data_IF_921296600979
#
_entry.id   IF_921296600979
#
_cell.length_a   1.000
_cell.length_b   1.000
_cell.length_c   1.000
_cell.angle_alpha   90.00
_cell.angle_beta   90.00
_cell.angle_gamma   90.00
#
_symmetry.space_group_name_H-M   'P 1'
#
loop_
_entity.id
_entity.type
_entity.pdbx_description
1 polymer ?
#
# COMPACT_ATOMS: atom_id res chain seq x y z
N UNK A 1 77.80 56.33 -37.05
CA UNK A 1 77.03 55.05 -37.14
C UNK A 1 77.17 54.58 -38.40
N UNK A 2 76.74 54.99 -39.51
CA UNK A 2 76.97 54.48 -40.64
C UNK A 2 78.19 53.73 -41.26
N UNK A 3 79.32 54.04 -40.70
CA UNK A 3 80.85 53.18 -40.79
C UNK A 3 80.23 51.75 -40.36
N UNK A 4 79.93 51.75 -39.40
CA UNK A 4 79.98 50.32 -38.66
C UNK A 4 78.83 49.33 -39.22
N UNK A 5 77.87 50.11 -39.72
CA UNK A 5 76.65 49.09 -40.43
C UNK A 5 77.57 48.66 -41.69
N UNK A 6 78.03 49.93 -42.71
CA UNK A 6 78.54 49.64 -43.80
C UNK A 6 79.33 48.79 -43.61
N UNK A 7 80.51 48.35 -42.88
CA UNK A 7 81.57 47.60 -42.53
C UNK A 7 81.27 45.87 -42.14
N UNK A 8 80.05 45.58 -41.89
CA UNK A 8 78.93 44.69 -41.06
C UNK A 8 78.29 44.03 -42.37
N UNK A 9 77.40 44.90 -43.35
CA UNK A 9 77.21 44.95 -44.39
C UNK A 9 77.94 44.14 -45.32
N UNK A 10 79.44 45.05 -45.47
CA UNK A 10 80.49 44.46 -46.81
C UNK A 10 80.65 43.30 -46.19
N UNK A 11 81.23 42.74 -44.88
CA UNK A 11 81.44 41.73 -44.73
C UNK A 11 80.41 40.59 -44.43
N UNK A 12 79.02 40.91 -44.36
CA UNK A 12 78.06 39.91 -44.47
C UNK A 12 77.93 39.58 -46.20
N UNK A 13 78.15 40.39 -47.00
CA UNK A 13 77.98 40.59 -48.07
C UNK A 13 79.42 39.50 -49.10
N UNK A 14 80.74 39.62 -48.67
CA UNK A 14 81.99 38.77 -48.43
C UNK A 14 82.00 37.49 -48.53
N UNK A 15 81.28 37.17 -47.34
CA UNK A 15 81.00 36.14 -46.74
C UNK A 15 79.68 35.89 -46.91
N UNK A 16 78.45 35.64 -47.74
CA UNK A 16 77.35 35.60 -47.80
C UNK A 16 76.59 33.92 -47.48
N UNK A 17 77.66 33.35 -48.22
CA UNK A 17 77.32 31.78 -47.74
C UNK A 17 77.88 31.39 -46.38
N UNK A 18 77.99 32.22 -45.51
CA UNK A 18 78.53 31.64 -43.64
C UNK A 18 77.75 32.51 -43.25
N UNK A 19 77.24 33.42 -43.44
CA UNK A 19 76.09 34.46 -42.87
C UNK A 19 74.45 33.34 -43.27
N UNK A 20 73.94 33.11 -44.32
CA UNK A 20 73.06 32.25 -44.88
C UNK A 20 73.04 30.83 -43.81
N UNK A 21 74.27 29.96 -44.03
CA UNK A 21 74.24 28.61 -43.11
C UNK A 21 74.42 29.02 -41.71
N UNK A 22 74.88 29.77 -40.74
CA UNK A 22 74.76 30.58 -39.35
C UNK A 22 73.30 30.84 -38.82
N UNK A 23 72.30 31.70 -40.16
CA UNK A 23 71.37 31.85 -40.06
C UNK A 23 70.23 30.23 -40.17
N UNK A 24 70.31 29.75 -40.69
CA UNK A 24 69.80 28.31 -41.30
C UNK A 24 69.74 27.39 -39.80
N UNK A 25 70.85 27.42 -39.21
CA UNK A 25 71.28 26.60 -38.31
C UNK A 25 70.74 27.23 -36.75
N UNK A 26 70.47 28.58 -36.94
CA UNK A 26 70.02 29.08 -35.89
C UNK A 26 68.47 29.10 -35.65
N UNK A 27 67.80 29.39 -37.10
CA UNK A 27 66.12 28.68 -37.56
C UNK A 27 66.20 26.90 -37.01
N UNK A 28 67.02 26.12 -37.33
CA UNK A 28 67.11 25.05 -37.30
C UNK A 28 66.89 24.49 -35.65
N UNK A 29 68.13 25.37 -34.95
CA UNK A 29 68.10 25.10 -33.48
C UNK A 29 66.68 25.24 -33.11
N UNK A 30 66.30 26.89 -33.17
CA UNK A 30 65.01 27.40 -32.49
C UNK A 30 63.99 26.30 -32.68
N UNK A 31 63.80 26.31 -34.36
CA UNK A 31 62.50 25.05 -34.65
C UNK A 31 62.47 23.40 -34.08
N UNK A 32 64.10 22.94 -33.59
CA UNK A 32 64.00 21.99 -33.15
C UNK A 32 63.46 21.52 -31.58
N UNK A 33 64.09 23.14 -30.75
CA UNK A 33 63.64 23.26 -29.35
C UNK A 33 61.82 23.71 -29.66
N UNK A 34 61.57 24.22 -30.62
CA UNK A 34 60.03 24.64 -30.48
C UNK A 34 59.59 23.22 -30.54
N UNK A 35 59.72 22.64 -31.30
CA UNK A 35 58.99 21.34 -31.65
C UNK A 35 59.19 20.04 -30.49
N UNK A 36 60.33 20.24 -29.69
CA UNK A 36 60.26 18.71 -28.41
C UNK A 36 59.95 19.45 -27.12
N UNK A 37 59.92 21.63 -27.21
CA UNK A 37 59.37 21.78 -25.73
C UNK A 37 58.74 22.61 -25.85
N UNK A 38 57.82 23.28 -26.99
CA UNK A 38 56.69 23.83 -27.31
C UNK A 38 55.51 23.25 -26.91
N UNK A 39 55.20 23.31 -25.36
CA UNK A 39 53.49 22.84 -24.87
C UNK A 39 52.46 23.46 -25.90
N UNK A 40 51.42 22.82 -25.51
CA UNK A 40 50.28 22.96 -26.28
C UNK A 40 49.47 24.68 -25.47
N UNK A 41 49.42 26.02 -26.61
CA UNK A 41 48.88 26.92 -25.88
C UNK A 41 47.54 27.23 -25.39
N UNK A 42 47.55 27.27 -24.09
CA UNK A 42 46.22 27.20 -23.44
C UNK A 42 46.35 28.26 -23.08
N UNK A 43 44.90 28.59 -23.07
CA UNK A 43 44.33 29.85 -22.89
C UNK A 43 44.02 30.50 -21.13
N UNK A 44 44.02 29.27 -20.75
CA UNK A 44 43.53 29.23 -19.35
C UNK A 44 45.36 29.89 -18.29
N UNK A 45 44.77 30.84 -17.89
CA UNK A 45 45.86 31.79 -16.83
C UNK A 45 45.51 31.20 -15.51
N UNK A 46 46.13 30.27 -14.82
CA UNK A 46 45.59 29.52 -13.57
C UNK A 46 46.79 30.51 -12.75
N UNK A 47 46.57 30.68 -11.64
CA UNK A 47 47.48 31.48 -10.69
C UNK A 47 47.57 30.53 -9.04
N UNK A 48 48.10 29.50 -9.26
CA UNK A 48 48.77 29.12 -7.98
C UNK A 48 48.63 29.71 -6.67
N UNK A 49 47.94 29.06 -6.09
CA UNK A 49 48.46 29.66 -4.88
C UNK A 49 46.76 30.45 -4.58
N UNK A 50 45.62 30.65 -5.24
CA UNK A 50 44.33 31.29 -4.44
C UNK A 50 43.53 30.54 -3.89
N UNK A 51 42.25 30.93 -3.06
CA UNK A 51 41.49 30.76 -3.08
C UNK A 51 40.78 29.99 -3.64
N UNK A 52 40.36 30.70 -4.83
CA UNK A 52 39.58 30.97 -6.11
C UNK A 52 39.92 28.70 -6.97
N UNK A 53 41.26 29.18 -6.93
CA UNK A 53 41.98 27.72 -7.39
C UNK A 53 41.54 26.57 -6.43
N UNK A 54 41.82 26.07 -4.74
CA UNK A 54 41.91 25.30 -4.57
C UNK A 54 39.88 25.32 -4.13
N UNK A 55 39.38 26.41 -4.39
CA UNK A 55 37.83 25.60 -5.09
C UNK A 55 37.59 24.76 -5.89
N UNK A 56 37.92 25.54 -7.20
CA UNK A 56 37.90 25.03 -8.80
C UNK A 56 38.66 23.15 -8.28
N UNK A 57 40.01 23.33 -7.64
CA UNK A 57 40.37 22.01 -7.42
C UNK A 57 39.51 20.68 -6.44
N UNK A 58 39.02 21.60 -5.73
CA UNK A 58 37.81 20.86 -4.76
C UNK A 58 36.48 20.38 -5.39
N UNK A 59 36.16 21.26 -6.15
CA UNK A 59 35.04 21.33 -7.29
C UNK A 59 35.15 20.26 -8.24
N UNK A 60 36.32 19.88 -8.72
CA UNK A 60 36.66 19.15 -9.73
C UNK A 60 37.10 17.78 -9.32
N UNK A 61 37.89 17.69 -7.63
CA UNK A 61 37.62 16.27 -7.03
C UNK A 61 36.35 15.70 -6.63
N UNK A 62 35.90 16.56 -6.66
CA UNK A 62 34.17 15.93 -6.03
C UNK A 62 33.07 15.43 -5.93
N UNK A 63 32.97 16.47 -7.99
CA UNK A 63 31.96 16.71 -8.67
C UNK A 63 32.64 17.00 -10.18
N UNK A 64 33.31 15.37 -10.56
CA UNK A 64 34.28 15.60 -11.41
C UNK A 64 33.39 15.88 -12.81
N UNK A 65 31.27 15.71 -12.85
CA UNK A 65 30.64 15.91 -13.79
C UNK A 65 30.63 17.48 -13.92
N UNK A 66 30.65 18.32 -13.17
CA UNK A 66 30.37 19.65 -12.86
C UNK A 66 31.69 20.41 -13.76
N UNK A 67 32.77 19.91 -13.71
CA UNK A 67 33.76 20.57 -14.62
C UNK A 67 33.67 20.22 -16.01
N UNK A 68 32.41 18.96 -16.38
CA UNK A 68 32.81 19.06 -17.98
C UNK A 68 31.63 20.25 -18.33
N UNK A 69 32.12 20.41 -20.14
CA UNK A 69 31.97 21.47 -21.21
C UNK A 69 30.08 20.62 -21.55
N UNK A 70 29.49 21.79 -21.56
CA UNK A 70 28.15 21.37 -22.08
C UNK A 70 28.03 22.00 -23.95
N UNK A 71 27.62 21.16 -24.56
CA UNK A 71 27.77 21.05 -25.96
C UNK A 71 26.22 21.17 -26.23
N UNK A 72 25.58 22.19 -27.01
CA UNK A 72 24.69 22.39 -27.32
C UNK A 72 24.11 22.56 -28.70
N UNK A 73 23.43 21.59 -29.32
CA UNK A 73 23.30 21.27 -31.00
C UNK A 73 21.53 21.23 -31.04
N UNK A 74 21.02 22.03 -32.16
CA UNK A 74 19.81 22.54 -32.28
C UNK A 74 19.43 21.77 -33.37
N UNK A 75 18.53 21.04 -34.17
CA UNK A 75 17.83 20.13 -34.86
C UNK A 75 16.59 21.24 -35.10
N UNK A 76 16.74 21.68 -36.42
CA UNK A 76 15.19 22.19 -36.78
C UNK A 76 14.80 21.82 -38.03
N UNK A 77 13.54 21.98 -38.36
CA UNK A 77 12.88 21.65 -40.16
C UNK A 77 12.96 23.49 -40.40
N UNK A 78 13.16 23.33 -41.77
CA UNK A 78 12.51 24.97 -42.55
C UNK A 78 11.68 24.98 -43.46
N UNK A 79 10.74 24.07 -43.13
CA UNK A 79 9.57 23.55 -44.12
C UNK A 79 8.35 23.69 -42.59
N UNK A 80 8.78 24.18 -41.31
CA UNK A 80 7.44 23.90 -40.49
C UNK A 80 6.79 23.23 -40.13
N UNK A 81 7.26 21.65 -40.79
CA UNK A 81 6.20 20.19 -40.46
C UNK A 81 7.20 19.72 -39.48
N UNK A 82 6.41 19.14 -38.39
CA UNK A 82 7.58 17.72 -37.57
C UNK A 82 8.06 16.99 -38.08
N UNK A 83 8.78 16.39 -36.88
CA UNK A 83 9.64 15.69 -37.25
C UNK A 83 9.26 14.41 -37.62
N UNK A 84 9.51 13.51 -38.56
CA UNK A 84 9.00 12.31 -39.03
C UNK A 84 9.55 11.26 -38.05
N UNK A 85 9.10 10.36 -37.95
CA UNK A 85 9.30 8.66 -36.67
C UNK A 85 11.27 8.69 -37.50
N UNK A 86 11.15 8.58 -38.90
CA UNK A 86 12.47 8.35 -39.13
C UNK A 86 13.67 9.08 -39.03
N UNK A 87 12.98 10.47 -38.97
CA UNK A 87 13.90 11.19 -38.96
C UNK A 87 14.36 12.00 -37.38
N UNK A 88 13.59 11.10 -36.90
CA UNK A 88 13.92 11.01 -35.13
C UNK A 88 14.98 10.19 -35.02
N UNK A 89 14.85 8.77 -35.65
CA UNK A 89 15.28 7.82 -35.77
C UNK A 89 17.03 8.06 -35.50
N UNK A 90 17.36 8.66 -37.10
CA UNK A 90 18.31 8.96 -37.81
C UNK A 90 19.27 10.01 -36.69
N UNK A 91 18.20 11.10 -35.82
CA UNK A 91 18.94 11.77 -35.04
C UNK A 91 19.37 10.90 -34.21
N UNK A 92 18.45 10.30 -33.37
CA UNK A 92 18.98 9.73 -32.30
C UNK A 92 20.35 8.39 -32.96
N UNK A 93 20.35 8.13 -33.45
CA UNK A 93 21.16 6.79 -34.02
C UNK A 93 22.73 7.91 -33.91
N UNK A 94 22.31 9.49 -34.83
CA UNK A 94 23.45 10.62 -35.09
C UNK A 94 23.88 10.83 -33.50
N UNK A 95 23.07 10.98 -32.31
CA UNK A 95 23.00 11.45 -31.26
C UNK A 95 24.37 9.82 -30.81
N UNK A 96 24.09 8.54 -31.14
CA UNK A 96 24.24 7.65 -30.36
C UNK A 96 26.40 7.85 -31.15
N UNK A 97 26.49 7.94 -32.31
CA UNK A 97 27.90 7.94 -32.73
C UNK A 97 28.41 9.25 -32.40
N UNK A 98 27.45 10.15 -32.05
CA UNK A 98 28.79 11.35 -30.88
C UNK A 98 28.84 10.67 -29.42
N UNK A 99 27.97 10.13 -29.02
CA UNK A 99 28.31 9.83 -28.27
C UNK A 99 29.81 8.64 -27.58
N UNK A 100 29.84 7.72 -29.19
CA UNK A 100 31.05 7.05 -29.19
C UNK A 100 32.06 8.18 -29.36
N UNK A 101 32.28 9.43 -29.46
CA UNK A 101 33.47 9.93 -29.46
C UNK A 101 34.30 10.28 -28.07
N UNK A 102 35.96 9.92 -28.19
CA UNK A 102 36.14 9.86 -26.75
C UNK A 102 36.41 11.19 -26.02
N UNK A 103 35.89 11.94 -26.68
CA UNK A 103 35.89 13.72 -25.73
C UNK A 103 34.29 13.53 -25.35
N UNK A 104 33.28 12.90 -25.74
CA UNK A 104 31.87 13.25 -25.89
C UNK A 104 31.77 11.80 -24.09
N UNK A 105 31.11 12.29 -22.76
CA UNK A 105 30.71 11.49 -21.86
C UNK A 105 29.46 11.12 -21.61
N UNK A 106 28.50 11.78 -22.79
CA UNK A 106 27.05 11.37 -22.26
C UNK A 106 26.19 12.55 -23.51
N UNK A 107 25.11 11.93 -24.33
CA UNK A 107 23.89 12.31 -25.23
C UNK A 107 22.81 12.36 -24.55
N UNK A 108 21.89 13.79 -24.91
CA UNK A 108 20.43 14.06 -24.25
C UNK A 108 20.53 13.58 -25.74
N UNK A 109 18.96 12.20 -25.55
CA UNK A 109 17.89 12.34 -26.51
C UNK A 109 16.33 13.37 -25.82
N UNK A 110 16.50 14.26 -27.00
CA UNK A 110 15.23 15.33 -27.19
C UNK A 110 13.86 14.74 -27.05
N UNK A 111 13.77 13.80 -27.95
CA UNK A 111 12.29 13.04 -28.36
C UNK A 111 12.02 11.86 -26.81
N UNK A 112 12.89 11.52 -26.47
CA UNK A 112 12.10 11.06 -25.12
C UNK A 112 12.37 11.68 -24.25
N UNK A 113 13.31 12.58 -23.63
CA UNK A 113 13.18 13.73 -22.98
C UNK A 113 11.83 14.47 -23.02
N UNK A 114 11.20 15.02 -24.19
CA UNK A 114 9.88 15.34 -24.94
C UNK A 114 8.84 14.36 -24.53
N UNK A 115 9.10 13.20 -24.67
CA UNK A 115 8.02 12.07 -24.22
C UNK A 115 7.76 12.35 -22.47
N UNK A 116 8.89 12.20 -22.01
CA UNK A 116 8.93 12.41 -20.44
C UNK A 116 8.25 13.39 -20.03
N UNK A 117 8.54 14.58 -20.77
CA UNK A 117 7.89 16.09 -20.23
C UNK A 117 6.55 16.06 -20.72
N UNK A 118 5.84 15.11 -21.77
CA UNK A 118 4.53 15.14 -22.27
C UNK A 118 3.64 14.77 -20.56
N UNK A 119 3.94 13.29 -20.74
CA UNK A 119 4.08 12.42 -20.05
C UNK A 119 3.74 12.83 -18.35
N UNK A 120 4.95 13.53 -17.49
CA UNK A 120 4.51 14.56 -16.79
C UNK A 120 3.46 15.18 -16.58
N UNK A 121 3.09 16.19 -17.62
CA UNK A 121 2.14 17.44 -17.91
C UNK A 121 0.94 16.62 -18.07
N UNK A 122 0.50 15.69 -18.33
CA UNK A 122 -0.67 14.47 -18.23
C UNK A 122 -0.83 13.84 -16.84
N UNK A 123 0.27 13.69 -16.07
CA UNK A 123 -0.07 13.18 -15.04
C UNK A 123 -0.67 14.87 -13.29
N UNK A 124 0.20 15.74 -13.90
CA UNK A 124 -0.15 17.02 -13.38
C UNK A 124 -1.14 17.32 -13.78
N UNK A 125 -1.90 16.99 -14.97
CA UNK A 125 -3.02 17.82 -14.84
C UNK A 125 -4.13 16.81 -14.79
N UNK A 126 -3.91 15.43 -14.91
CA UNK A 126 -4.72 14.06 -14.08
C UNK A 126 -4.76 14.08 -12.44
N UNK A 127 -3.79 14.97 -11.74
CA UNK A 127 -3.86 14.87 -10.22
C UNK A 127 -5.05 15.68 -9.67
N UNK A 128 -5.39 16.46 -9.79
CA UNK A 128 -6.73 16.59 -9.14
C UNK A 128 -8.39 15.72 -9.37
N UNK A 129 -8.19 14.95 -10.38
CA UNK A 129 -9.20 14.47 -10.64
C UNK A 129 -8.79 12.59 -9.73
N UNK A 130 -7.74 12.37 -9.95
CA UNK A 130 -7.24 11.17 -8.99
C UNK A 130 -7.30 11.48 -7.87
N UNK A 131 -7.31 12.87 -7.22
CA UNK A 131 -7.16 12.81 -5.86
C UNK A 131 -8.71 13.21 -5.39
N UNK A 132 -9.59 13.79 -6.21
CA UNK A 132 -10.91 13.86 -6.01
C UNK A 132 -11.69 12.31 -5.64
N UNK A 133 -11.04 11.35 -6.74
CA UNK A 133 -11.46 10.12 -7.20
C UNK A 133 -11.29 9.29 -5.68
N UNK A 134 -9.98 9.73 -5.44
CA UNK A 134 -8.88 8.98 -3.78
C UNK A 134 -9.90 9.73 -2.54
N UNK A 135 -10.67 10.82 -2.71
CA UNK A 135 -11.59 11.27 -1.17
C UNK A 135 -13.05 10.89 -1.46
N UNK A 136 -13.25 10.48 -2.84
CA UNK A 136 -14.72 9.59 -2.53
C UNK A 136 -14.21 8.55 -2.24
N UNK A 137 -13.53 7.39 -2.35
CA UNK A 137 -13.57 6.58 -2.41
C UNK A 137 -13.01 6.21 -0.46
N UNK A 138 -12.00 7.33 0.16
CA UNK A 138 -12.25 7.06 1.51
C UNK A 138 -13.93 7.27 2.11
N UNK A 139 -14.00 8.68 1.84
CA UNK A 139 -15.55 9.11 1.97
C UNK A 139 -16.25 7.84 2.59
N UNK A 140 -16.66 6.93 1.05
CA UNK A 140 -17.03 5.80 0.80
C UNK A 140 -16.58 4.67 1.82
N UNK A 141 -15.32 4.64 2.10
CA UNK A 141 -14.84 3.22 3.09
C UNK A 141 -15.05 3.91 4.45
N UNK A 142 -14.98 5.07 4.82
CA UNK A 142 -15.94 5.65 5.90
C UNK A 142 -17.23 5.26 6.80
N UNK A 143 -17.58 5.54 5.69
CA UNK A 143 -19.57 5.25 5.69
C UNK A 143 -19.44 3.62 6.20
N UNK A 144 -18.62 2.94 5.73
CA UNK A 144 -19.29 1.60 5.41
C UNK A 144 -18.30 1.12 6.92
N UNK A 145 -17.69 1.64 7.24
CA UNK A 145 -16.95 1.29 8.94
C UNK A 145 -18.15 1.78 9.78
N UNK A 146 -18.45 3.30 9.76
CA UNK A 146 -19.24 3.78 10.87
C UNK A 146 -20.70 2.48 10.69
N UNK A 147 -21.34 2.52 9.55
CA UNK A 147 -22.07 1.40 8.96
C UNK A 147 -21.80 -0.13 10.18
N UNK A 148 -20.58 -0.61 9.62
CA UNK A 148 -20.40 -1.57 10.42
C UNK A 148 -20.30 -1.71 11.77
N UNK A 149 -19.69 -0.64 12.00
CA UNK A 149 -19.69 -0.40 13.53
C UNK A 149 -20.78 -0.27 14.31
N UNK A 150 -22.20 0.31 13.73
CA UNK A 150 -23.34 0.75 14.41
C UNK A 150 -24.45 -1.10 13.80
N UNK A 151 -23.79 -1.98 13.15
CA UNK A 151 -24.33 -3.32 12.95
C UNK A 151 -23.77 -3.91 14.36
N UNK A 152 -22.53 -4.03 14.30
CA UNK A 152 -22.15 -5.03 15.92
C UNK A 152 -22.39 -4.41 16.63
N UNK A 153 -23.14 -3.10 17.02
CA UNK A 153 -23.53 -2.76 18.20
C UNK A 153 -24.63 -3.18 18.47
N UNK A 154 -24.97 -3.43 17.08
CA UNK A 154 -26.83 -3.87 17.45
C UNK A 154 -26.92 -5.61 17.19
N UNK A 155 -26.44 -6.20 16.92
CA UNK A 155 -25.71 -7.80 16.97
C UNK A 155 -25.16 -8.22 18.13
N UNK A 156 -24.31 -7.36 18.91
CA UNK A 156 -24.27 -7.18 20.33
C UNK A 156 -25.27 -7.27 21.56
N UNK A 157 -26.38 -6.35 20.90
CA UNK A 157 -27.30 -6.45 21.82
C UNK A 157 -28.29 -7.16 21.77
N UNK A 158 -28.54 -7.68 20.56
CA UNK A 158 -29.21 -9.20 20.09
C UNK A 158 -28.60 -9.98 20.95
N UNK A 159 -27.58 -10.63 20.49
CA UNK A 159 -27.02 -11.84 21.49
C UNK A 159 -26.90 -12.08 22.87
N UNK A 160 -26.90 -10.35 23.38
CA UNK A 160 -27.39 -10.70 24.58
C UNK A 160 -28.60 -10.89 25.24
N UNK A 161 -29.45 -9.98 24.70
CA UNK A 161 -31.32 -10.32 24.84
C UNK A 161 -31.26 -11.88 24.80
N UNK A 162 -30.82 -12.49 23.34
CA UNK A 162 -30.78 -13.73 23.13
C UNK A 162 -30.52 -14.97 23.88
N UNK A 163 -29.29 -14.64 24.58
CA UNK A 163 -29.00 -15.50 25.84
C UNK A 163 -29.97 -15.45 27.05
N UNK A 164 -30.49 -13.98 27.60
CA UNK A 164 -31.23 -13.52 28.64
C UNK A 164 -32.62 -15.20 28.48
N UNK A 165 -33.17 -14.83 26.99
CA UNK A 165 -34.27 -16.13 26.54
C UNK A 165 -33.97 -17.01 26.77
N UNK A 166 -32.70 -17.73 25.99
CA UNK A 166 -32.24 -18.98 26.56
C UNK A 166 -32.42 -19.45 27.55
N UNK A 167 -31.86 -18.50 29.04
CA UNK A 167 -31.63 -18.82 30.46
C UNK A 167 -33.13 -18.85 30.83
N UNK A 168 -34.27 -18.32 30.46
CA UNK A 168 -34.99 -18.28 31.05
C UNK A 168 -35.97 -19.11 30.04
N UNK A 169 -36.30 -19.73 28.81
CA UNK A 169 -36.52 -20.55 28.33
C UNK A 169 -36.30 -22.20 29.29
N UNK A 170 -34.70 -22.39 29.28
CA UNK A 170 -34.42 -23.56 29.98
C UNK A 170 -35.10 -23.68 31.72
N UNK A 171 -34.82 -22.32 32.06
CA UNK A 171 -35.46 -22.53 33.84
C UNK A 171 -37.32 -23.31 33.77
N UNK A 172 -38.04 -22.52 32.48
CA UNK A 172 -39.37 -23.22 32.05
C UNK A 172 -39.04 -24.59 32.05
N UNK A 173 -38.17 -24.97 31.42
CA UNK A 173 -38.03 -26.69 30.50
C UNK A 173 -37.58 -27.13 31.87
N UNK A 174 -37.23 -26.62 33.16
CA UNK A 174 -36.78 -27.51 34.24
C UNK A 174 -37.83 -27.38 35.12
N UNK A 175 -38.69 -25.98 35.35
CA UNK A 175 -39.70 -26.04 35.96
C UNK A 175 -41.09 -27.04 35.96
N UNK A 176 -41.11 -27.03 34.25
CA UNK A 176 -42.09 -27.88 33.12
C UNK A 176 -41.53 -29.82 33.68
N UNK A 177 -40.83 -30.37 33.59
CA UNK A 177 -40.18 -31.19 34.20
C UNK A 177 -40.11 -31.31 35.15
N UNK A 178 -39.86 -30.52 36.70
CA UNK A 178 -40.07 -30.94 38.11
C UNK A 178 -41.77 -31.29 38.14
N UNK A 179 -42.71 -30.40 37.40
CA UNK A 179 -43.87 -30.61 37.71
C UNK A 179 -44.63 -32.12 37.25
N UNK A 180 -44.40 -32.08 36.27
CA UNK A 180 -44.31 -33.98 35.57
C UNK A 180 -43.82 -34.59 36.65
N UNK A 181 -42.51 -34.82 36.83
CA UNK A 181 -42.05 -35.35 37.69
C UNK A 181 -42.74 -36.09 39.05
N UNK A 182 -43.15 -34.56 39.49
CA UNK A 182 -43.77 -34.89 41.18
C UNK A 182 -45.24 -35.24 40.62
N UNK A 183 -46.32 -34.76 39.81
CA UNK A 183 -47.38 -35.31 39.46
C UNK A 183 -47.33 -37.20 38.89
N UNK A 184 -46.48 -37.27 38.19
CA UNK A 184 -46.28 -39.06 37.98
C UNK A 184 -46.12 -39.18 39.28
N UNK A 185 -45.05 -39.21 40.75
CA UNK A 185 -45.03 -39.54 41.70
C UNK A 185 -46.60 -39.77 42.88
N UNK A 186 -47.18 -38.09 42.73
CA UNK A 186 -48.54 -38.63 42.86
C UNK A 186 -49.82 -39.48 42.80
N UNK A 187 -49.41 -39.63 41.33
CA UNK A 187 -50.44 -40.21 40.70
C UNK A 187 -50.19 -42.03 41.03
N UNK A 188 -48.70 -42.26 40.95
CA UNK A 188 -48.73 -43.36 41.63
C UNK A 188 -48.89 -43.81 42.98
N UNK A 189 -49.01 -42.69 43.95
CA UNK A 189 -49.22 -42.98 45.04
C UNK A 189 -50.95 -43.18 45.42
N UNK A 190 -51.56 -41.97 44.77
CA UNK A 190 -52.74 -42.50 44.67
C UNK A 190 -53.57 -43.52 43.92
N UNK A 191 -52.69 -44.46 42.94
CA UNK A 191 -53.25 -45.47 42.49
C UNK A 191 -52.92 -46.63 43.32
N UNK A 192 -51.98 -46.21 44.66
CA UNK A 192 -51.57 -47.34 45.82
C UNK A 192 -52.60 -47.40 46.62
N UNK A 193 -53.39 -46.29 46.68
CA UNK A 193 -54.37 -45.73 47.90
C UNK A 193 -55.94 -45.93 47.11
N UNK A 194 -55.51 -45.74 45.96
CA UNK A 194 -57.09 -46.53 45.00
C UNK A 194 -57.26 -48.20 45.65
N UNK A 195 -55.82 -48.69 45.20
CA UNK A 195 -55.87 -50.31 45.09
C UNK A 195 -56.06 -50.52 46.75
N UNK A 196 -55.83 -49.98 47.35
CA UNK A 196 -55.65 -50.64 48.90
C UNK A 196 -57.06 -50.14 49.27
N UNK A 197 -58.26 -49.70 48.88
CA UNK A 197 -59.16 -49.14 49.24
C UNK A 197 -60.08 -49.88 48.39
N UNK A 198 -59.49 -50.54 47.70
CA UNK A 198 -60.75 -51.73 46.63
C UNK A 198 -60.10 -52.76 47.21
N UNK A 199 -59.27 -52.76 48.02
CA UNK A 199 -58.75 -54.18 48.54
C UNK A 199 -60.16 -54.54 50.16
N UNK A 200 -59.93 -53.43 50.85
CA UNK A 200 -60.68 -53.21 51.77
C UNK A 200 -62.07 -53.49 51.26
N UNK A 201 -62.86 -53.17 49.93
CA UNK A 201 -63.89 -52.95 49.67
C UNK A 201 -64.36 -54.72 49.24
N UNK A 202 -63.45 -55.53 49.27
CA UNK A 202 -63.71 -56.90 48.96
C UNK A 202 -63.60 -57.81 50.03
N UNK A 203 -63.19 -57.01 51.29
CA UNK A 203 -63.15 -57.80 52.20
C UNK A 203 -64.22 -57.88 53.85
N UNK A 204 -65.60 -57.65 53.18
CA UNK A 204 -66.55 -57.46 53.46
C UNK A 204 -66.93 -55.93 54.08
N UNK A 205 -66.49 -54.82 53.69
CA UNK A 205 -66.33 -53.67 53.38
C UNK A 205 -67.81 -52.85 53.36
N UNK A 206 -68.62 -52.13 53.92
CA UNK A 206 -69.50 -51.32 53.66
C UNK A 206 -69.54 -50.47 52.22
N UNK A 207 -69.62 -50.05 51.15
CA UNK A 207 -69.40 -49.60 50.65
C UNK A 207 -69.77 -48.26 50.90
N UNK A 208 -71.10 -48.12 51.19
CA UNK A 208 -71.15 -46.50 51.49
C UNK A 208 -69.90 -45.95 52.44
N UNK A 209 -68.93 -46.24 53.51
CA UNK A 209 -67.79 -45.94 54.27
C UNK A 209 -66.71 -46.00 53.19
N UNK A 210 -66.67 -46.47 52.26
CA UNK A 210 -65.74 -46.36 50.83
C UNK A 210 -65.59 -45.77 50.13
N UNK A 211 -67.08 -44.80 49.42
CA UNK A 211 -67.18 -43.78 48.78
C UNK A 211 -66.53 -42.63 49.10
N UNK A 212 -66.19 -42.24 50.45
CA UNK A 212 -65.30 -40.61 50.51
C UNK A 212 -63.91 -40.69 50.17
N UNK A 213 -63.40 -42.06 50.49
CA UNK A 213 -62.24 -41.56 50.04
C UNK A 213 -61.89 -42.27 48.82
N UNK A 214 -62.40 -42.73 47.78
CA UNK A 214 -62.58 -42.91 46.41
C UNK A 214 -62.56 -41.30 45.89
N UNK A 215 -63.48 -40.34 46.53
CA UNK A 215 -63.68 -39.08 45.93
C UNK A 215 -62.76 -38.26 46.08
N UNK A 216 -61.76 -38.74 47.08
CA UNK A 216 -60.78 -37.71 47.62
C UNK A 216 -59.79 -38.71 46.27
N UNK A 217 -59.28 -39.97 46.78
CA UNK A 217 -59.00 -40.20 45.18
C UNK A 217 -58.35 -39.80 43.77
N UNK A 218 -59.98 -39.87 43.78
CA UNK A 218 -60.60 -38.99 42.23
C UNK A 218 -59.88 -37.55 42.16
N UNK A 219 -60.24 -37.03 43.13
CA UNK A 219 -59.58 -35.32 43.52
C UNK A 219 -58.36 -35.22 43.30
N UNK A 220 -57.54 -35.94 43.58
CA UNK A 220 -55.67 -35.99 43.66
C UNK A 220 -55.25 -36.28 42.44
N UNK A 221 -55.99 -37.44 41.66
CA UNK A 221 -55.94 -37.99 40.54
C UNK A 221 -55.86 -36.73 39.78
N UNK A 222 -57.39 -35.83 39.65
CA UNK A 222 -57.60 -34.57 38.97
C UNK A 222 -56.61 -33.38 38.74
N UNK A 223 -55.84 -33.63 40.17
CA UNK A 223 -55.25 -32.26 40.33
C UNK A 223 -53.81 -33.03 39.43
N UNK A 224 -53.05 -34.18 40.12
CA UNK A 224 -52.15 -34.53 39.24
C UNK A 224 -52.26 -34.39 37.75
N UNK A 225 -52.84 -35.22 37.19
CA UNK A 225 -53.55 -34.51 35.59
C UNK A 225 -53.34 -33.08 35.32
N UNK A 226 -53.90 -32.35 36.02
CA UNK A 226 -53.92 -31.07 36.09
C UNK A 226 -52.52 -30.30 36.29
N UNK A 227 -51.86 -30.77 37.31
CA UNK A 227 -50.07 -31.26 37.15
C UNK A 227 -49.00 -31.02 35.93
N UNK A 228 -49.74 -32.36 35.21
CA UNK A 228 -49.24 -32.69 33.79
C UNK A 228 -49.54 -31.34 32.90
N UNK A 229 -50.46 -31.52 33.07
CA UNK A 229 -51.01 -30.54 31.68
C UNK A 229 -50.44 -29.11 31.89
N UNK A 230 -50.43 -28.43 33.15
CA UNK A 230 -49.25 -27.37 33.11
C UNK A 230 -47.61 -27.29 33.03
N UNK A 231 -47.21 -28.56 33.53
CA UNK A 231 -45.73 -29.12 33.31
C UNK A 231 -45.49 -29.01 32.20
N UNK A 232 -46.88 -29.49 30.98
CA UNK A 232 -46.27 -29.64 29.46
C UNK A 232 -46.78 -28.33 28.70
N UNK A 233 -47.58 -27.49 29.39
CA UNK A 233 -47.78 -26.17 28.89
C UNK A 233 -46.02 -25.23 29.34
N UNK A 234 -45.48 -25.56 30.22
CA UNK A 234 -44.00 -24.97 30.89
C UNK A 234 -43.32 -24.94 29.99
N UNK A 235 -43.32 -26.49 29.41
CA UNK A 235 -42.37 -26.82 28.85
C UNK A 235 -42.69 -26.16 27.20
N UNK A 236 -43.79 -26.33 26.29
CA UNK A 236 -43.92 -25.74 25.23
C UNK A 236 -43.64 -24.33 25.14
N UNK A 237 -43.92 -23.71 26.55
CA UNK A 237 -44.15 -22.02 26.52
C UNK A 237 -41.99 -22.07 26.37
N UNK A 238 -41.62 -22.90 27.36
CA UNK A 238 -39.82 -22.52 27.37
C UNK A 238 -39.09 -23.39 26.09
N UNK A 239 -39.85 -24.32 25.11
CA UNK A 239 -39.38 -24.66 23.88
C UNK A 239 -39.18 -23.52 22.82
N UNK A 240 -40.67 -22.70 23.11
CA UNK A 240 -40.92 -21.16 22.33
C UNK A 240 -39.58 -19.99 22.30
N UNK A 241 -39.75 -19.97 23.71
CA UNK A 241 -38.75 -19.37 24.48
C UNK A 241 -37.54 -19.02 23.84
N UNK A 242 -36.74 -20.69 24.00
CA UNK A 242 -35.98 -21.11 22.91
C UNK A 242 -35.42 -20.71 21.85
N UNK A 243 -36.69 -20.91 21.16
CA UNK A 243 -36.54 -20.47 19.75
C UNK A 243 -36.77 -19.49 19.40
N UNK A 244 -37.32 -18.32 20.34
CA UNK A 244 -37.04 -16.75 19.90
C UNK A 244 -35.54 -16.51 20.09
N UNK A 245 -34.97 -16.68 21.15
CA UNK A 245 -33.65 -16.59 21.52
C UNK A 245 -32.79 -16.88 20.13
N UNK A 246 -32.53 -17.95 19.88
CA UNK A 246 -32.40 -18.45 18.05
C UNK A 246 -32.77 -17.98 17.24
N UNK A 247 -33.63 -17.38 16.81
CA UNK A 247 -33.96 -16.29 16.03
C UNK A 247 -33.69 -14.74 15.46
N UNK A 248 -33.60 -14.30 16.77
CA UNK A 248 -32.69 -13.31 16.92
C UNK A 248 -31.31 -13.21 17.19
N UNK A 249 -30.54 -14.02 16.84
CA UNK A 249 -29.16 -14.27 16.78
C UNK A 249 -28.69 -13.92 14.81
#
# INVERSE_FOLDING_TARGET
>A
MSQFLYRLGQFAARRAWLVIIGWIAVIGILGGVAATAGGTFSTAMTINGTDAQTTIETLEAKFSDASRGIGQVVFHKTDGLPFTDEEKENITAALVSVHELPAVDDTVDPFKTQKKLDSNARDVADAPAKFSDGQIKLDKGQAKIDKGLKDLAEARVDLADGRVELTAGQRKLDKGLSKILSAAAELQANKEGVEYLIALATDDGDPDNLLPGLRYQLALINDGLAQISAGRQDIRDGQAEINAGWVGI
#
